data_IF_092236559813
#
_entry.id   IF_092236559813
#
_cell.length_a   1.000
_cell.length_b   1.000
_cell.length_c   1.000
_cell.angle_alpha   90.00
_cell.angle_beta   90.00
_cell.angle_gamma   90.00
#
_symmetry.space_group_name_H-M   'P 1'
#
loop_
_entity.id
_entity.type
_entity.pdbx_description
1 polymer ?
#
# COMPACT_ATOMS: atom_id res chain seq x y z
N UNK A 1 15.39 3.22 -15.96
CA UNK A 1 15.71 1.98 -15.56
C UNK A 1 17.66 1.84 -15.66
N UNK A 2 17.91 1.56 -14.60
CA UNK A 2 19.80 1.28 -15.09
C UNK A 2 19.40 0.10 -15.53
N UNK A 3 20.63 -0.32 -16.41
CA UNK A 3 20.79 -1.67 -16.96
C UNK A 3 21.97 -2.36 -16.50
N UNK A 4 21.61 -3.42 -15.84
CA UNK A 4 22.23 -4.58 -15.20
C UNK A 4 24.03 -4.68 -15.85
N UNK A 5 24.80 -4.89 -14.85
CA UNK A 5 26.18 -4.93 -15.37
C UNK A 5 26.08 -6.84 -15.24
N UNK A 6 26.29 -7.27 -16.51
CA UNK A 6 25.98 -8.61 -16.56
C UNK A 6 27.30 -8.89 -16.05
N UNK A 7 26.66 -10.75 -15.13
CA UNK A 7 28.20 -11.09 -14.76
C UNK A 7 27.78 -12.39 -14.66
N UNK A 8 28.45 -13.51 -14.79
CA UNK A 8 28.03 -14.59 -15.31
C UNK A 8 28.77 -15.80 -13.90
N UNK A 9 27.85 -17.06 -13.84
CA UNK A 9 28.10 -17.69 -13.25
C UNK A 9 29.64 -18.59 -12.55
N UNK A 10 30.02 -18.23 -11.46
CA UNK A 10 31.55 -18.21 -11.66
C UNK A 10 32.65 -17.12 -12.04
N UNK A 11 31.90 -16.11 -12.35
CA UNK A 11 33.13 -14.94 -12.84
C UNK A 11 33.74 -13.94 -11.38
N UNK A 12 34.55 -13.66 -11.22
CA UNK A 12 35.52 -12.95 -10.50
C UNK A 12 34.61 -11.42 -11.05
N UNK A 13 34.22 -11.17 -9.74
CA UNK A 13 34.25 -9.72 -9.40
C UNK A 13 34.80 -9.33 -9.27
N UNK A 14 35.40 -7.98 -11.03
CA UNK A 14 36.41 -6.94 -10.80
C UNK A 14 36.15 -5.77 -10.48
N UNK A 15 37.39 -5.24 -10.21
CA UNK A 15 37.41 -3.80 -9.43
C UNK A 15 36.49 -2.86 -10.83
N UNK A 16 36.70 -2.91 -11.63
CA UNK A 16 36.03 -2.23 -12.72
C UNK A 16 34.62 -2.42 -12.80
N UNK A 17 34.12 -3.40 -12.42
CA UNK A 17 32.59 -4.34 -12.47
C UNK A 17 32.22 -3.55 -11.78
N UNK A 18 32.97 -3.64 -10.68
CA UNK A 18 32.34 -2.70 -9.43
C UNK A 18 32.06 -1.05 -9.13
N UNK A 19 33.48 -0.61 -9.69
CA UNK A 19 33.66 0.93 -10.24
C UNK A 19 32.19 0.92 -11.56
N UNK A 20 31.72 0.62 -12.57
CA UNK A 20 31.00 0.88 -13.22
C UNK A 20 29.43 0.67 -12.59
N UNK A 21 29.27 -0.43 -11.79
CA UNK A 21 28.19 -0.48 -11.48
C UNK A 21 27.61 0.57 -10.37
N UNK A 22 28.70 1.03 -9.34
CA UNK A 22 28.47 2.32 -8.51
C UNK A 22 28.52 3.28 -9.46
N UNK A 23 29.19 3.67 -10.57
CA UNK A 23 28.50 5.13 -11.25
C UNK A 23 27.48 5.39 -11.53
N UNK A 24 26.89 3.78 -12.21
CA UNK A 24 25.92 4.15 -12.69
C UNK A 24 24.28 4.35 -11.47
N UNK A 25 24.63 3.48 -9.92
CA UNK A 25 24.04 4.07 -9.04
C UNK A 25 24.27 5.26 -8.77
N UNK A 26 25.10 5.88 -8.55
CA UNK A 26 25.62 7.07 -8.09
C UNK A 26 24.63 8.54 -9.03
N UNK A 27 24.81 8.13 -10.44
CA UNK A 27 24.24 8.72 -11.95
C UNK A 27 22.46 8.73 -11.74
N UNK A 28 21.95 7.79 -10.88
CA UNK A 28 20.35 7.05 -11.51
C UNK A 28 20.17 7.86 -9.91
N UNK A 29 20.80 8.07 -8.72
CA UNK A 29 20.18 8.44 -7.57
C UNK A 29 20.41 9.59 -7.60
N UNK A 30 22.01 10.87 -8.08
CA UNK A 30 21.89 12.05 -8.68
C UNK A 30 20.73 12.61 -9.33
N UNK A 31 20.07 11.44 -10.23
CA UNK A 31 19.01 12.17 -10.93
C UNK A 31 17.56 12.07 -10.72
N UNK A 32 17.44 11.48 -9.32
CA UNK A 32 16.45 11.53 -7.97
C UNK A 32 15.99 12.48 -7.39
N UNK A 33 17.23 13.50 -7.53
CA UNK A 33 17.70 14.66 -6.42
C UNK A 33 16.77 15.81 -6.73
N UNK A 34 16.00 16.20 -5.75
CA UNK A 34 14.97 17.31 -6.10
C UNK A 34 15.41 18.56 -6.18
N UNK A 35 14.89 20.09 -7.33
CA UNK A 35 15.86 20.94 -7.21
C UNK A 35 16.47 21.50 -5.92
N UNK A 36 15.79 21.57 -4.73
CA UNK A 36 16.27 22.03 -3.37
C UNK A 36 17.04 20.71 -2.65
N UNK A 37 17.82 20.25 -3.27
CA UNK A 37 18.65 19.09 -2.68
C UNK A 37 17.99 18.01 -2.16
N UNK A 38 16.81 17.94 -1.71
CA UNK A 38 16.34 16.65 -1.00
C UNK A 38 16.26 15.08 -2.03
N UNK A 39 15.97 14.28 -1.27
CA UNK A 39 15.65 12.86 -2.24
C UNK A 39 13.69 12.71 -1.80
N UNK A 40 12.80 13.37 -2.85
CA UNK A 40 11.57 12.21 -2.15
C UNK A 40 11.43 11.41 -2.47
N UNK A 41 10.97 10.83 -1.54
CA UNK A 41 10.27 9.02 -1.22
C UNK A 41 9.09 8.97 -0.94
N UNK A 42 8.60 7.88 -1.52
CA UNK A 42 6.75 7.61 -0.98
C UNK A 42 6.67 7.22 -0.15
N UNK A 43 6.19 8.08 1.05
CA UNK A 43 6.24 7.70 2.22
C UNK A 43 4.61 6.95 2.37
N UNK A 44 4.28 6.22 1.89
CA UNK A 44 2.84 6.02 1.66
C UNK A 44 2.23 5.07 3.09
N UNK A 45 1.41 6.02 3.66
CA UNK A 45 0.82 5.77 5.54
C UNK A 45 0.27 4.66 5.17
N UNK A 46 0.26 3.42 6.30
CA UNK A 46 -0.30 2.32 6.21
C UNK A 46 -1.81 2.69 6.27
N UNK A 47 -2.19 3.72 6.51
CA UNK A 47 -3.75 3.88 7.09
C UNK A 47 -4.62 4.99 6.21
N UNK A 48 -3.70 5.59 5.23
CA UNK A 48 -4.24 6.83 4.66
C UNK A 48 -4.27 6.74 2.70
N UNK A 49 -3.27 5.37 2.61
CA UNK A 49 -3.40 5.75 1.16
C UNK A 49 -3.99 4.45 0.53
N UNK A 50 -4.94 4.37 0.11
CA UNK A 50 -5.26 2.68 -0.78
C UNK A 50 -4.12 1.91 -1.33
N UNK A 51 -4.23 0.75 -0.15
CA UNK A 51 -2.80 0.06 -0.83
C UNK A 51 -3.95 -0.84 -2.21
N UNK A 52 -2.70 -1.27 -2.82
CA UNK A 52 -3.19 -2.78 -3.59
C UNK A 52 -4.55 -3.17 -2.68
N UNK A 53 -5.52 -3.86 -3.30
CA UNK A 53 -6.52 -4.68 -3.11
C UNK A 53 -5.87 -6.07 -2.87
N UNK A 54 -5.48 -6.71 -1.86
CA UNK A 54 -5.23 -8.28 -1.64
C UNK A 54 -5.61 -9.20 -2.80
N UNK A 55 -5.38 -10.22 -3.48
CA UNK A 55 -6.25 -10.86 -3.71
C UNK A 55 -7.24 -11.83 -3.52
N UNK A 56 -7.20 -11.88 -1.95
CA UNK A 56 -8.70 -12.35 -1.03
C UNK A 56 -9.95 -11.10 -1.08
N UNK A 57 -9.27 -9.72 -1.69
CA UNK A 57 -10.43 -8.44 -1.60
C UNK A 57 -10.32 -8.24 0.04
N UNK A 58 -9.28 -8.28 0.47
CA UNK A 58 -8.77 -6.96 1.79
C UNK A 58 -7.81 -6.65 1.62
N UNK A 59 -7.64 -5.84 2.79
CA UNK A 59 -6.29 -5.45 3.11
C UNK A 59 -5.61 -4.97 4.33
N UNK A 60 -4.27 -5.31 4.18
CA UNK A 60 -2.97 -5.47 5.13
C UNK A 60 -3.03 -4.52 6.12
N UNK A 61 -2.11 -4.58 7.03
CA UNK A 61 -1.58 -3.02 7.78
C UNK A 61 -0.54 -2.32 7.07
N UNK A 62 0.37 -3.24 5.91
CA UNK A 62 1.07 -2.72 5.17
C UNK A 62 1.13 -3.36 3.49
N UNK A 63 1.69 -3.00 2.93
CA UNK A 63 1.35 -3.50 1.53
C UNK A 63 1.64 -4.62 0.87
N UNK A 64 2.58 -5.73 1.95
CA UNK A 64 3.08 -7.02 1.83
C UNK A 64 1.87 -7.46 2.73
N UNK A 65 0.58 -7.04 3.53
CA UNK A 65 0.89 -7.74 5.01
C UNK A 65 -0.94 -8.16 4.47
N UNK A 66 -1.11 -9.49 5.35
CA UNK A 66 -2.14 -10.36 5.22
C UNK A 66 -3.41 -9.31 5.59
N UNK A 67 -4.69 -9.88 4.60
CA UNK A 67 -5.94 -8.81 5.14
C UNK A 67 -6.27 -9.11 6.43
N UNK A 68 -6.53 -7.77 6.71
CA UNK A 68 -7.45 -7.57 8.49
C UNK A 68 -8.36 -7.30 8.27
N UNK A 69 -9.07 -7.65 9.40
CA UNK A 69 -11.28 -6.37 9.68
C UNK A 69 -10.58 -5.50 10.00
N UNK A 70 -9.55 -4.56 10.42
CA UNK A 70 -9.39 -3.10 10.60
C UNK A 70 -9.04 -2.29 10.05
N UNK A 71 -7.94 -2.93 8.55
CA UNK A 71 -7.63 -1.80 7.49
C UNK A 71 -8.48 -2.31 6.56
N UNK A 72 -9.67 -3.59 6.72
CA UNK A 72 -10.55 -3.89 5.04
C UNK A 72 -11.79 -3.08 5.62
N UNK A 73 -12.25 -3.15 7.01
CA UNK A 73 -13.31 -2.53 6.93
C UNK A 73 -12.95 -0.65 6.81
N UNK A 74 -11.48 -0.15 7.33
CA UNK A 74 -11.31 1.49 7.37
C UNK A 74 -11.35 2.06 5.59
N UNK A 75 -10.02 0.93 5.19
CA UNK A 75 -10.75 1.41 3.50
C UNK A 75 -11.88 1.15 2.93
N UNK A 76 -12.85 0.10 2.99
CA UNK A 76 -14.12 0.50 2.70
C UNK A 76 -14.71 1.64 3.47
N UNK A 77 -14.93 1.93 4.19
CA UNK A 77 -15.74 3.49 4.63
C UNK A 77 -14.72 4.23 3.96
N UNK A 78 -13.23 4.61 3.64
CA UNK A 78 -12.84 5.80 3.29
C UNK A 78 -12.81 5.74 1.90
N UNK A 79 -13.63 4.57 0.91
CA UNK A 79 -13.88 4.46 -0.58
C UNK A 79 -15.57 5.22 -0.12
N UNK A 80 -16.10 5.10 0.37
CA UNK A 80 -17.31 5.28 1.23
C UNK A 80 -17.62 6.75 1.27
N UNK A 81 -17.09 6.77 1.98
CA UNK A 81 -16.46 8.82 2.21
C UNK A 81 -16.07 9.61 1.37
N UNK A 82 -15.56 9.05 0.45
CA UNK A 82 -14.47 9.71 -1.05
C UNK A 82 -16.13 9.74 -2.30
N UNK A 83 -17.07 9.02 -1.66
CA UNK A 83 -18.16 9.02 -2.78
C UNK A 83 -18.27 8.03 -3.68
N UNK A 84 -17.56 6.58 -3.62
CA UNK A 84 -17.58 5.77 -4.11
C UNK A 84 -18.64 4.61 -3.92
N UNK A 85 -19.56 4.05 -4.63
CA UNK A 85 -20.92 3.22 -4.15
C UNK A 85 -20.66 2.37 -3.95
N UNK A 86 -21.64 1.54 -3.93
CA UNK A 86 -21.28 0.22 -2.63
C UNK A 86 -20.31 -1.07 -3.57
N UNK A 87 -20.61 -1.06 -5.20
CA UNK A 87 -19.89 -1.93 -6.35
C UNK A 87 -18.75 -0.56 -6.75
N UNK A 88 -18.21 0.16 -6.16
CA UNK A 88 -17.43 1.22 -6.62
C UNK A 88 -15.82 0.61 -6.39
N UNK A 89 -14.76 2.07 -6.92
CA UNK A 89 -13.66 1.69 -6.51
C UNK A 89 -13.27 0.79 -7.70
N UNK A 90 -11.85 0.90 -7.59
CA UNK A 90 -10.91 0.19 -8.69
C UNK A 90 -11.52 -1.13 -9.00
N UNK A 91 -11.99 -1.76 -9.92
CA UNK A 91 -12.10 -3.01 -10.21
C UNK A 91 -13.39 -3.79 -8.79
N UNK A 92 -13.81 -3.17 -8.55
CA UNK A 92 -14.90 -3.58 -7.29
C UNK A 92 -14.58 -3.52 -5.79
N UNK A 93 -13.29 -3.05 -5.47
CA UNK A 93 -12.95 -3.13 -4.59
C UNK A 93 -13.77 -3.41 -3.40
N UNK A 94 -15.06 -2.02 -3.66
CA UNK A 94 -15.68 -1.51 -2.63
C UNK A 94 -16.71 -2.98 -2.22
N UNK A 95 -16.98 -3.86 -3.47
CA UNK A 95 -18.13 -4.78 -3.19
C UNK A 95 -16.95 -6.29 -2.55
N UNK A 96 -15.68 -6.34 -3.37
CA UNK A 96 -14.85 -7.22 -2.77
C UNK A 96 -14.31 -7.38 -1.57
N UNK A 97 -14.03 -6.07 -0.87
CA UNK A 97 -14.02 -5.40 0.56
C UNK A 97 -15.48 -5.80 1.54
N UNK A 98 -16.19 -5.19 1.10
CA UNK A 98 -17.11 -5.58 1.84
C UNK A 98 -17.42 -7.42 1.68
N UNK A 99 -17.68 -8.08 0.64
CA UNK A 99 -18.12 -9.27 0.72
C UNK A 99 -16.65 -10.37 1.97
N UNK A 100 -15.39 -9.76 1.48
CA UNK A 100 -14.39 -10.20 3.22
C UNK A 100 -14.48 -9.84 4.08
N UNK A 101 -15.42 -8.87 4.48
CA UNK A 101 -15.78 -8.54 5.82
C UNK A 101 -16.72 -9.42 6.29
N UNK A 102 -17.70 -9.89 5.15
CA UNK A 102 -19.08 -10.48 6.06
C UNK A 102 -18.21 -11.82 5.82
N UNK A 103 -17.63 -12.76 4.79
CA UNK A 103 -17.18 -13.68 5.10
C UNK A 103 -16.06 -14.16 6.38
N UNK A 104 -15.60 -13.09 6.84
CA UNK A 104 -14.47 -13.28 7.84
C UNK A 104 -15.69 -12.72 9.52
N UNK A 105 -16.69 -12.76 9.60
CA UNK A 105 -17.54 -12.63 10.43
C UNK A 105 -17.97 -11.23 10.60
N UNK A 106 -17.62 -10.23 10.00
CA UNK A 106 -18.04 -8.92 10.05
C UNK A 106 -16.98 -8.04 11.16
N UNK A 107 -17.90 -6.82 11.18
CA UNK A 107 -16.63 -5.89 12.15
C UNK A 107 -16.70 -5.91 13.78
N UNK A 108 -17.41 -7.11 13.88
CA UNK A 108 -17.59 -6.88 15.37
C UNK A 108 -15.82 -7.96 15.96
N UNK A 109 -15.39 -8.50 15.09
CA UNK A 109 -13.78 -8.88 15.51
C UNK A 109 -13.07 -8.33 15.75
N UNK A 110 -13.24 -6.49 15.28
CA UNK A 110 -12.02 -5.96 15.19
C UNK A 110 -11.39 -5.49 16.84
N UNK A 111 -10.23 -5.34 17.42
CA UNK A 111 -9.94 -4.58 17.78
C UNK A 111 -10.29 -3.91 19.35
N UNK A 112 -10.27 -3.91 20.81
CA UNK A 112 -11.26 -2.67 21.22
C UNK A 112 -10.19 -1.17 20.84
N UNK A 113 -9.38 -0.82 20.92
CA UNK A 113 -8.78 0.41 20.06
C UNK A 113 -9.43 0.94 19.02
N UNK A 114 -9.22 0.07 18.01
CA UNK A 114 -10.05 0.25 16.67
C UNK A 114 -11.58 0.65 16.47
N UNK A 115 -12.01 0.07 17.15
CA UNK A 115 -13.69 0.20 17.50
C UNK A 115 -13.89 1.69 18.26
N UNK A 116 -12.54 2.14 18.56
CA UNK A 116 -12.82 3.58 19.02
C UNK A 116 -12.69 4.32 17.63
N UNK A 117 -11.50 4.33 16.82
CA UNK A 117 -11.24 4.80 15.67
C UNK A 117 -12.80 4.54 14.88
N UNK A 118 -13.12 3.42 14.52
CA UNK A 118 -14.40 3.50 13.51
C UNK A 118 -15.57 4.21 14.41
N UNK A 119 -15.81 4.06 15.55
CA UNK A 119 -16.95 5.02 15.63
C UNK A 119 -17.08 6.17 15.92
N UNK A 120 -16.02 7.03 15.87
CA UNK A 120 -15.91 8.11 15.23
C UNK A 120 -15.71 8.42 14.04
N UNK A 121 -15.43 7.54 12.45
CA UNK A 121 -15.56 7.46 11.30
C UNK A 121 -17.04 7.22 11.15
N UNK A 122 -17.41 6.34 11.96
CA UNK A 122 -18.84 5.70 11.24
C UNK A 122 -19.84 7.07 11.64
N UNK A 123 -20.02 7.81 12.95
CA UNK A 123 -20.70 9.06 12.97
C UNK A 123 -21.14 9.69 12.10
N UNK A 124 -20.67 9.68 11.20
CA UNK A 124 -20.49 10.46 9.48
C UNK A 124 -21.17 9.58 8.61
N UNK A 125 -21.31 7.99 8.90
CA UNK A 125 -22.22 7.68 7.97
C UNK A 125 -23.41 6.71 8.81
N UNK A 126 -23.82 7.33 10.18
CA UNK A 126 -24.94 7.52 11.10
C UNK A 126 -26.16 8.07 10.40
N UNK A 127 -26.09 9.28 9.22
CA UNK A 127 -27.14 9.73 8.87
C UNK A 127 -27.75 9.18 7.29
N UNK A 128 -27.33 7.72 7.19
CA UNK A 128 -28.19 6.86 6.51
C UNK A 128 -29.08 5.72 7.19
#
# INVERSE_FOLDING_TARGET
MILPVKVTEGEIITHEKTTTTLTRAVHYLSALQASDGHWPAENRSPFFSLPPLNEDGGWGLHVEGQSNMFCTTLNYICMRILGEGPDGGQENSCAKSRKWILDHGGVTYIPSWEKTWLSVSLLHLLNI
#
